data_IF_037299368946
#
_entry.id   IF_037299368946
#
_cell.length_a   1.000
_cell.length_b   1.000
_cell.length_c   1.000
_cell.angle_alpha   90.00
_cell.angle_beta   90.00
_cell.angle_gamma   90.00
#
_symmetry.space_group_name_H-M   'P 1'
#
loop_
_entity.id
_entity.type
_entity.pdbx_description
1 polymer ?
#
# COMPACT_ATOMS: atom_id res chain seq x y z
N UNK A 1 -0.47 5.90 13.36
CA UNK A 1 -0.09 6.43 11.76
C UNK A 1 -0.37 5.08 11.12
N UNK A 2 -0.47 4.97 10.01
CA UNK A 2 -0.87 4.06 9.27
C UNK A 2 0.48 4.32 7.49
N UNK A 3 1.16 3.47 7.24
CA UNK A 3 1.42 3.67 5.65
C UNK A 3 0.78 2.35 4.92
N UNK A 4 -0.38 3.32 4.04
CA UNK A 4 -0.65 1.78 3.68
C UNK A 4 -0.25 2.19 1.86
N UNK A 5 0.67 2.65 1.84
CA UNK A 5 1.30 2.65 -0.11
C UNK A 5 1.57 1.13 -0.40
N UNK A 6 2.03 0.17 0.05
CA UNK A 6 1.74 -0.86 -0.19
C UNK A 6 -0.28 -1.91 -0.98
N UNK A 7 -0.67 -1.44 -0.06
CA UNK A 7 -2.38 -1.54 0.34
C UNK A 7 -3.03 -1.06 -0.30
N UNK A 8 -2.41 0.00 -0.41
CA UNK A 8 -4.20 1.17 -0.75
C UNK A 8 -5.27 0.45 -1.84
N UNK A 9 -4.61 0.42 -2.82
CA UNK A 9 -5.96 -0.84 -4.01
C UNK A 9 -6.67 -1.47 -3.23
N UNK A 10 -5.93 -2.58 -2.65
CA UNK A 10 -6.81 -3.41 -1.45
C UNK A 10 -7.33 -2.77 -0.57
N UNK A 11 -7.48 -1.92 -0.08
CA UNK A 11 -8.32 -0.65 1.01
C UNK A 11 -9.12 -0.55 0.29
N UNK A 12 -9.23 0.29 -1.01
CA UNK A 12 -10.18 1.61 -1.88
C UNK A 12 -11.04 0.27 -2.34
N UNK A 13 -10.59 -1.15 -2.55
CA UNK A 13 -11.34 -2.33 -3.06
C UNK A 13 -12.38 -2.95 -1.92
N UNK A 14 -11.96 -2.34 -0.69
CA UNK A 14 -12.32 -2.85 0.90
C UNK A 14 -12.32 -4.39 0.62
N UNK A 15 -11.38 -5.72 0.39
CA UNK A 15 -11.02 -6.55 -0.03
C UNK A 15 -10.09 -7.30 1.09
N UNK A 16 -9.81 -6.19 1.80
CA UNK A 16 -8.76 -6.33 3.28
C UNK A 16 -9.32 -5.20 4.37
N UNK A 17 -8.87 -5.49 5.15
CA UNK A 17 -9.10 -4.09 6.57
C UNK A 17 -8.49 -2.91 6.56
N UNK A 18 -9.47 -2.36 6.82
CA UNK A 18 -9.03 -0.58 6.58
C UNK A 18 -8.43 0.11 7.95
N UNK A 19 -7.04 0.72 7.96
CA UNK A 19 -6.43 1.33 8.32
C UNK A 19 -7.15 2.55 9.27
N UNK A 20 -7.84 2.74 8.51
CA UNK A 20 -9.10 4.16 8.85
C UNK A 20 -10.05 3.81 10.04
N UNK A 21 -9.94 2.77 10.39
CA UNK A 21 -10.81 2.80 11.48
C UNK A 21 -10.29 2.93 12.51
N UNK A 22 -9.01 3.11 12.45
CA UNK A 22 -8.03 2.91 13.95
C UNK A 22 -7.09 3.52 13.74
N UNK A 23 -6.85 4.33 12.76
CA UNK A 23 -5.82 5.42 12.49
C UNK A 23 -6.07 7.17 12.52
N UNK A 24 -5.48 7.63 13.21
CA UNK A 24 -5.66 9.16 12.70
C UNK A 24 -5.03 9.39 12.04
N UNK A 25 -3.96 9.29 11.06
CA UNK A 25 -3.29 9.85 10.12
C UNK A 25 -2.96 8.43 9.41
N UNK A 26 -3.13 8.20 8.07
CA UNK A 26 -2.92 7.59 6.70
C UNK A 26 -2.66 7.97 5.58
N UNK A 27 -0.91 7.90 5.36
CA UNK A 27 -0.61 7.88 4.10
C UNK A 27 -0.21 7.10 3.43
N UNK A 28 -0.24 6.99 2.03
CA UNK A 28 0.03 5.97 0.94
C UNK A 28 0.37 7.15 -0.21
N UNK A 29 1.23 6.27 -1.01
CA UNK A 29 1.38 6.10 -2.72
C UNK A 29 0.14 6.21 -3.49
N UNK A 30 0.46 6.23 -4.20
CA UNK A 30 -0.45 6.39 -5.32
C UNK A 30 -0.33 5.37 -6.42
N UNK A 31 1.20 5.01 -6.79
CA UNK A 31 1.41 4.39 -7.99
C UNK A 31 1.38 2.70 -7.54
N UNK A 32 1.37 2.22 -6.60
CA UNK A 32 1.12 0.77 -6.53
C UNK A 32 -0.13 -0.21 -7.01
N UNK A 33 -0.54 -0.69 -5.79
CA UNK A 33 -1.72 -1.34 -5.54
C UNK A 33 -3.10 0.07 -6.37
N UNK A 34 -2.98 1.22 -5.71
CA UNK A 34 -3.76 2.21 -6.07
C UNK A 34 -4.19 2.81 -8.07
N UNK A 35 -2.42 1.98 -8.48
CA UNK A 35 -2.50 2.19 -10.18
C UNK A 35 -2.91 3.51 -10.61
N UNK A 36 -2.16 4.23 -9.81
CA UNK A 36 -2.35 5.81 -10.09
C UNK A 36 -0.70 6.34 -10.55
N UNK A 37 -0.70 8.06 -10.88
CA UNK A 37 0.82 8.43 -10.70
C UNK A 37 1.56 8.40 -9.85
N UNK A 38 2.81 8.11 -10.08
CA UNK A 38 3.84 8.56 -8.53
C UNK A 38 3.31 10.01 -7.78
N UNK A 39 2.87 9.53 -7.18
CA UNK A 39 2.52 10.84 -5.71
C UNK A 39 2.44 10.14 -4.42
N UNK A 40 1.72 11.31 -3.72
CA UNK A 40 1.52 10.77 -2.29
C UNK A 40 0.21 11.65 -1.77
N UNK A 41 -0.34 10.67 -0.75
CA UNK A 41 -1.93 11.19 -0.03
C UNK A 41 -1.58 11.29 1.50
N UNK A 42 -2.36 12.12 1.95
CA UNK A 42 -1.77 12.43 3.25
C UNK A 42 -3.55 12.36 3.84
N UNK A 43 -4.12 11.27 4.15
CA UNK A 43 -4.90 11.58 5.55
C UNK A 43 -4.93 11.73 6.66
N UNK A 44 -6.18 12.98 7.34
CA UNK A 44 -5.81 12.92 8.23
C UNK A 44 -7.23 12.76 8.76
N UNK A 45 -7.40 12.40 10.69
CA UNK A 45 -9.12 12.96 11.12
C UNK A 45 -9.26 14.50 11.30
N UNK A 46 -10.48 14.66 10.82
CA UNK A 46 -11.16 16.17 11.52
C UNK A 46 -11.90 16.18 11.97
N UNK A 47 -12.54 17.13 13.45
CA UNK A 47 -13.61 16.75 14.07
C UNK A 47 -13.09 16.32 15.25
N UNK A 48 -14.03 16.11 16.20
CA UNK A 48 -13.81 16.02 17.39
C UNK A 48 -13.05 14.27 17.93
N UNK A 49 -11.56 14.36 18.57
CA UNK A 49 -11.06 13.05 19.36
C UNK A 49 -11.51 12.21 19.93
N UNK A 50 -11.92 13.09 21.18
CA UNK A 50 -12.28 12.64 22.25
C UNK A 50 -12.74 13.57 23.49
N UNK A 51 -14.26 12.96 24.01
CA UNK A 51 -15.13 14.02 24.54
C UNK A 51 -15.05 13.53 26.05
N UNK A 52 -14.51 14.43 26.84
CA UNK A 52 -14.42 13.71 28.46
C UNK A 52 -15.89 15.01 28.73
N UNK A 53 -16.21 14.74 30.63
CA UNK A 53 -16.71 15.01 30.83
C UNK A 53 -16.90 16.80 31.25
N UNK A 54 -15.83 16.99 31.28
CA UNK A 54 -15.31 18.66 31.66
C UNK A 54 -14.55 19.50 29.78
N UNK A 55 -13.99 18.20 29.32
CA UNK A 55 -13.24 18.95 27.90
C UNK A 55 -13.81 18.47 26.54
N UNK A 56 -13.66 19.25 25.50
CA UNK A 56 -13.91 18.41 23.93
C UNK A 56 -12.57 18.67 23.77
N UNK A 57 -11.70 17.19 22.89
CA UNK A 57 -10.95 18.08 22.37
C UNK A 57 -11.00 17.62 20.75
N UNK A 58 -10.85 18.65 20.19
CA UNK A 58 -10.84 18.90 18.70
C UNK A 58 -9.24 18.34 18.10
N UNK A 59 -9.59 17.94 16.73
CA UNK A 59 -7.88 17.72 15.98
C UNK A 59 -7.52 18.51 15.14
N UNK A 60 -6.71 18.92 15.66
CA UNK A 60 -5.71 20.03 14.48
C UNK A 60 -4.50 19.56 13.85
N UNK A 61 -5.23 18.30 13.09
CA UNK A 61 -3.90 17.56 12.08
C UNK A 61 -4.28 18.36 10.82
N UNK A 62 -5.46 19.12 10.51
CA UNK A 62 -5.79 19.65 9.18
C UNK A 62 -4.59 20.62 8.85
N UNK A 63 -4.51 21.66 10.45
CA UNK A 63 -3.74 22.82 9.80
C UNK A 63 -2.18 22.39 10.09
N UNK A 64 -2.08 21.90 10.58
CA UNK A 64 -0.45 21.10 10.89
C UNK A 64 0.19 20.17 9.85
N UNK A 65 -0.85 19.64 9.30
CA UNK A 65 -0.63 18.68 7.81
C UNK A 65 -0.39 19.74 6.76
N UNK A 66 -1.65 20.29 6.24
CA UNK A 66 -1.31 20.91 5.25
C UNK A 66 -0.24 22.31 5.26
N UNK A 67 -0.03 22.85 6.61
CA UNK A 67 1.53 23.95 6.75
C UNK A 67 2.66 23.20 6.25
N UNK A 68 2.60 22.17 6.88
CA UNK A 68 4.19 21.02 6.69
C UNK A 68 4.22 21.11 5.34
N UNK A 69 3.65 20.47 4.39
CA UNK A 69 3.32 20.31 3.30
C UNK A 69 3.85 21.68 2.56
N UNK A 70 3.27 22.22 2.73
CA UNK A 70 3.03 24.20 2.14
C UNK A 70 3.00 24.99 3.35
N UNK A 71 3.47 26.17 3.76
CA UNK A 71 5.12 26.30 2.98
C UNK A 71 6.52 25.59 3.74
N UNK A 72 5.88 24.69 4.18
CA UNK A 72 7.06 24.11 5.09
C UNK A 72 8.04 23.21 4.44
N UNK A 73 7.93 22.06 3.12
CA UNK A 73 8.61 21.18 3.10
C UNK A 73 8.68 21.04 1.52
N UNK A 74 7.62 21.55 0.36
CA UNK A 74 7.33 21.60 -0.51
C UNK A 74 6.85 22.85 -0.72
N UNK A 75 7.45 23.50 -2.48
CA UNK A 75 6.88 25.09 -2.96
C UNK A 75 5.67 24.45 -3.80
N UNK A 76 5.43 24.68 -5.17
CA UNK A 76 4.39 24.57 -6.01
C UNK A 76 3.95 23.06 -6.22
N UNK A 77 2.66 22.93 -5.98
CA UNK A 77 2.13 21.02 -6.32
C UNK A 77 2.21 21.32 -7.82
N UNK A 78 2.20 19.98 -8.01
CA UNK A 78 2.35 19.09 -9.33
C UNK A 78 0.85 19.16 -9.61
N UNK A 79 0.53 19.66 -10.52
CA UNK A 79 -1.08 19.86 -11.08
C UNK A 79 -1.21 18.55 -12.14
N UNK A 80 -0.43 18.54 -13.02
CA UNK A 80 -0.55 17.54 -13.85
C UNK A 80 -0.20 15.76 -12.92
N UNK A 81 0.15 15.81 -11.87
CA UNK A 81 0.10 14.59 -11.22
C UNK A 81 -0.93 14.69 -10.44
N UNK A 82 -1.48 15.96 -9.85
CA UNK A 82 -2.77 15.52 -8.95
C UNK A 82 -3.97 15.29 -10.03
N UNK A 83 -4.26 15.93 -10.83
CA UNK A 83 -5.22 15.41 -12.13
C UNK A 83 -5.31 14.02 -12.27
N UNK A 84 -3.80 13.68 -12.68
CA UNK A 84 -3.85 12.29 -13.06
C UNK A 84 -4.20 11.08 -11.47
N UNK A 85 -4.27 11.83 -9.85
CA UNK A 85 -4.91 11.24 -9.33
C UNK A 85 -6.11 10.96 -9.23
N UNK A 86 -6.76 12.33 -9.64
CA UNK A 86 -8.29 12.35 -9.37
C UNK A 86 -8.81 11.22 -10.52
N UNK A 87 -7.91 10.93 -11.81
CA UNK A 87 -8.24 10.04 -12.45
C UNK A 87 -8.22 8.71 -11.89
N UNK A 88 -7.49 8.20 -11.00
CA UNK A 88 -7.06 7.05 -10.69
C UNK A 88 -7.89 6.90 -9.36
N UNK A 89 -8.48 7.63 -8.69
CA UNK A 89 -9.29 7.67 -7.72
C UNK A 89 -10.83 7.46 -7.93
N UNK A 90 -11.17 7.94 -9.33
CA UNK A 90 -12.13 7.24 -10.09
C UNK A 90 -12.39 6.05 -10.57
N UNK A 91 -11.12 5.64 -10.64
CA UNK A 91 -11.56 4.05 -11.65
C UNK A 91 -11.43 3.43 -10.68
N UNK A 92 -10.91 3.76 -9.06
CA UNK A 92 -10.59 2.98 -8.24
C UNK A 92 -12.23 2.89 -7.41
N UNK A 93 -12.95 3.39 -7.80
CA UNK A 93 -14.73 3.17 -7.53
C UNK A 93 -15.53 2.00 -8.52
N UNK A 94 -14.74 1.87 -9.45
CA UNK A 94 -15.60 0.72 -10.30
C UNK A 94 -15.50 -0.56 -10.24
N UNK A 95 -16.26 -0.97 -10.05
CA UNK A 95 -16.53 -2.51 -10.29
C UNK A 95 -15.63 -3.25 -10.33
N UNK A 96 -14.93 -3.03 -11.48
CA UNK A 96 -13.98 -3.93 -12.51
C UNK A 96 -12.93 -3.63 -11.72
N UNK A 97 -12.39 -2.68 -11.05
CA UNK A 97 -11.25 -2.41 -10.18
C UNK A 97 -11.67 -2.99 -8.86
N UNK A 98 -12.37 -3.74 -8.37
CA UNK A 98 -12.59 -4.19 -7.11
C UNK A 98 -12.62 -5.72 -7.23
N UNK A 99 -12.93 -6.35 -8.92
CA UNK A 99 -12.94 -7.25 -9.05
C UNK A 99 -11.06 -7.70 -9.26
N UNK A 100 -10.42 -7.01 -9.87
CA UNK A 100 -9.04 -6.93 -10.44
C UNK A 100 -8.41 -7.12 -8.84
N UNK A 101 -8.40 -6.05 -8.33
CA UNK A 101 -8.02 -6.47 -6.60
C UNK A 101 -8.63 -7.93 -5.83
N UNK A 102 -9.63 -8.03 -5.73
CA UNK A 102 -9.62 -9.91 -5.35
C UNK A 102 -8.92 -10.65 -6.25
N UNK A 103 -8.64 -10.62 -7.80
CA UNK A 103 -7.58 -11.65 -8.47
C UNK A 103 -6.26 -11.18 -8.03
N UNK A 104 -6.02 -9.81 -7.67
CA UNK A 104 -4.65 -9.89 -6.83
C UNK A 104 -4.35 -10.76 -5.86
N UNK A 105 -5.47 -10.82 -4.61
CA UNK A 105 -5.11 -11.50 -3.83
C UNK A 105 -5.14 -13.03 -3.85
N UNK A 106 -6.00 -13.29 -4.90
CA UNK A 106 -6.29 -14.96 -5.47
C UNK A 106 -4.42 -15.24 -6.25
N UNK A 107 -4.19 -14.24 -7.06
CA UNK A 107 -3.08 -15.21 -7.48
C UNK A 107 -1.82 -15.02 -7.00
N UNK A 108 -1.60 -14.43 -5.65
CA UNK A 108 -0.36 -14.25 -4.65
C UNK A 108 -1.02 -15.63 -3.86
N UNK A 109 -1.89 -15.94 -2.96
CA UNK A 109 -2.35 -17.30 -2.55
C UNK A 109 -1.76 -18.67 -3.42
N UNK A 110 -2.39 -18.32 -4.92
CA UNK A 110 -1.64 -19.25 -5.91
C UNK A 110 -0.36 -19.64 -6.15
N UNK A 111 0.31 -18.31 -6.20
CA UNK A 111 1.76 -18.17 -6.14
C UNK A 111 2.33 -19.23 -5.13
N UNK A 112 1.90 -18.28 -3.57
CA UNK A 112 2.46 -19.49 -2.31
C UNK A 112 2.11 -20.78 -2.47
N UNK A 113 1.11 -21.02 -3.14
CA UNK A 113 1.07 -22.61 -3.30
C UNK A 113 2.04 -23.25 -3.62
N UNK A 114 1.84 -23.03 -5.46
CA UNK A 114 3.25 -23.55 -6.25
C UNK A 114 4.58 -23.15 -5.70
N UNK A 115 4.90 -22.27 -5.20
CA UNK A 115 6.04 -22.24 -4.65
C UNK A 115 6.15 -23.40 -3.25
N UNK A 116 5.35 -23.24 -2.25
CA UNK A 116 5.48 -24.43 -1.02
C UNK A 116 5.34 -25.89 -1.74
N UNK A 117 4.94 -26.44 -2.80
CA UNK A 117 4.47 -27.55 -3.76
C UNK A 117 5.78 -28.09 -4.40
N UNK A 118 6.97 -26.90 -4.80
CA UNK A 118 8.05 -26.86 -4.49
C UNK A 118 9.21 -26.72 -3.69
N UNK A 119 8.59 -27.13 -2.65
CA UNK A 119 9.24 -26.92 -1.56
C UNK A 119 10.46 -25.61 -1.11
N UNK A 120 9.92 -25.19 -1.81
CA UNK A 120 10.39 -23.20 -0.56
C UNK A 120 9.32 -22.94 -0.30
N UNK A 121 10.09 -22.19 0.99
CA UNK A 121 9.77 -21.67 2.17
C UNK A 121 9.36 -20.33 2.09
N UNK A 122 7.96 -19.81 2.20
CA UNK A 122 7.08 -18.65 2.08
C UNK A 122 7.36 -18.41 3.83
N UNK A 123 7.75 -17.07 3.98
CA UNK A 123 7.87 -16.31 5.05
C UNK A 123 6.45 -16.30 5.87
N UNK A 124 6.11 -16.25 7.11
CA UNK A 124 5.03 -16.74 7.87
C UNK A 124 3.82 -17.83 7.25
N UNK A 125 4.47 -18.53 5.94
CA UNK A 125 3.93 -19.73 5.32
C UNK A 125 2.58 -19.60 4.55
N UNK A 126 2.55 -18.08 4.39
CA UNK A 126 1.47 -17.57 3.28
C UNK A 126 1.89 -16.30 3.12
N UNK A 127 0.46 -15.93 2.27
CA UNK A 127 0.40 -14.15 2.55
C UNK A 127 -1.35 -13.99 2.41
N UNK A 128 -1.57 -12.78 3.18
CA UNK A 128 -2.86 -12.66 2.98
C UNK A 128 -2.74 -10.90 2.07
N UNK A 129 -1.71 -10.82 1.49
CA UNK A 129 -2.08 -9.33 0.44
C UNK A 129 -1.20 -9.42 -0.79
N UNK A 130 -0.89 -8.89 -1.62
CA UNK A 130 -0.17 -8.75 -2.96
C UNK A 130 1.22 -9.37 -2.87
N UNK A 131 1.78 -9.40 -2.15
CA UNK A 131 3.25 -9.50 -2.08
C UNK A 131 3.51 -11.51 -1.34
N UNK A 132 4.39 -11.90 -1.47
CA UNK A 132 5.49 -13.16 -1.33
C UNK A 132 6.51 -12.92 -1.22
N UNK A 133 7.40 -13.24 0.30
CA UNK A 133 8.21 -13.54 0.44
C UNK A 133 8.76 -14.94 0.36
N UNK A 134 10.06 -14.99 -0.10
CA UNK A 134 10.52 -16.60 -0.26
C UNK A 134 12.19 -16.58 0.85
N UNK A 135 12.18 -17.03 1.47
CA UNK A 135 13.80 -17.87 2.16
C UNK A 135 13.85 -18.66 1.65
N UNK A 136 15.71 -18.25 1.24
CA UNK A 136 16.53 -18.75 0.24
C UNK A 136 17.34 -19.12 1.13
N UNK A 137 17.67 -19.03 2.28
CA UNK A 137 18.27 -19.92 3.16
C UNK A 137 18.87 -21.26 3.10
N UNK A 138 17.64 -21.74 3.52
CA UNK A 138 17.52 -23.35 3.38
C UNK A 138 18.14 -23.69 1.88
N UNK A 139 18.06 -23.21 0.49
CA UNK A 139 18.78 -23.30 -0.59
C UNK A 139 20.09 -22.29 -0.75
N UNK A 140 20.95 -22.22 0.25
CA UNK A 140 21.85 -21.76 0.81
C UNK A 140 22.75 -20.89 -0.58
N UNK A 141 21.47 -19.71 -0.91
CA UNK A 141 21.28 -18.71 -1.69
C UNK A 141 21.13 -17.30 -1.16
N UNK A 142 21.56 -16.23 -1.29
CA UNK A 142 21.34 -14.75 -0.91
C UNK A 142 20.58 -14.51 -1.76
N UNK A 143 19.32 -13.19 -1.54
CA UNK A 143 18.82 -12.75 -2.47
C UNK A 143 19.51 -12.06 -3.46
N UNK A 144 20.58 -11.92 -3.46
CA UNK A 144 21.20 -11.28 -4.77
C UNK A 144 21.79 -11.94 -6.03
N UNK A 145 21.87 -13.12 -5.57
CA UNK A 145 22.54 -14.76 -6.06
C UNK A 145 21.18 -14.68 -7.02
N UNK A 146 20.24 -14.94 -5.96
CA UNK A 146 18.75 -15.35 -6.72
C UNK A 146 17.79 -14.65 -7.70
N UNK A 147 18.19 -13.35 -7.60
CA UNK A 147 17.69 -11.92 -8.19
C UNK A 147 17.86 -11.80 -9.12
N UNK A 148 19.13 -12.27 -9.64
CA UNK A 148 19.75 -12.33 -10.82
C UNK A 148 19.38 -13.46 -11.94
N UNK A 149 19.29 -14.46 -11.08
CA UNK A 149 18.68 -15.24 -12.80
C UNK A 149 17.68 -15.42 -13.17
N UNK A 150 16.54 -15.03 -12.38
CA UNK A 150 15.24 -14.77 -13.02
C UNK A 150 15.27 -13.37 -13.73
N UNK A 151 16.06 -12.47 -13.27
CA UNK A 151 16.19 -11.74 -14.55
C UNK A 151 16.98 -11.74 -15.93
N UNK A 152 18.14 -12.91 -15.88
CA UNK A 152 18.69 -13.01 -16.90
C UNK A 152 17.26 -13.87 -18.00
N UNK A 153 16.10 -14.11 -16.90
CA UNK A 153 15.07 -15.06 -17.80
C UNK A 153 13.90 -13.96 -18.12
N UNK A 154 13.97 -12.90 -17.54
CA UNK A 154 12.93 -11.77 -17.78
C UNK A 154 12.16 -11.70 -16.77
N UNK A 155 12.13 -12.42 -15.54
CA UNK A 155 11.58 -12.35 -14.19
C UNK A 155 12.02 -11.54 -13.29
N UNK A 156 11.41 -10.27 -13.89
CA UNK A 156 11.86 -9.79 -12.41
C UNK A 156 11.51 -9.58 -10.96
N UNK A 157 12.22 -9.29 -9.45
CA UNK A 157 11.70 -9.53 -8.33
C UNK A 157 12.83 -9.09 -7.88
N UNK A 158 12.46 -8.37 -6.44
CA UNK A 158 13.79 -8.05 -5.70
C UNK A 158 14.09 -8.74 -4.35
N UNK A 159 15.10 -8.62 -4.33
CA UNK A 159 16.17 -9.21 -3.13
C UNK A 159 15.42 -8.37 -1.75
N UNK A 160 15.52 -8.92 -0.40
CA UNK A 160 14.89 -8.68 0.60
C UNK A 160 15.62 -8.91 1.52
#
# INVERSE_FOLDING_TARGET
>A
MADMAHISGLVAAKVILSPFEYCDIVTTTTHKTLRGPRAGLIFYRKGVRYETKENTVSSDFEEKMNQTVFPGLQGAPHNNAIAGIATALKQAQNPEFKKCQERILLNAKALVHSLQEKNHKCVTGGTDNHIVWVDLRPNYLSGSQAEKIPEDVCITCNKN
#
